data_IF_117725396254
#
_entry.id   IF_117725396254
#
_cell.length_a   1.000
_cell.length_b   1.000
_cell.length_c   1.000
_cell.angle_alpha   90.00
_cell.angle_beta   90.00
_cell.angle_gamma   90.00
#
_symmetry.space_group_name_H-M   'P 1'
#
loop_
_entity.id
_entity.type
_entity.pdbx_description
1 polymer ?
#
# COMPACT_ATOMS: atom_id res chain seq x y z
N UNK A 1 9.67 -14.20 22.51
CA UNK A 1 9.11 -12.52 21.48
C UNK A 1 10.05 -11.39 22.19
N UNK A 2 10.83 -10.89 21.10
CA UNK A 2 11.42 -10.04 21.23
C UNK A 2 10.71 -8.62 22.25
N UNK A 3 11.00 -7.72 22.90
CA UNK A 3 10.16 -6.23 23.24
C UNK A 3 9.88 -5.59 21.97
N UNK A 4 10.96 -5.50 20.90
CA UNK A 4 10.67 -5.13 19.59
C UNK A 4 9.65 -5.35 19.05
N UNK A 5 9.22 -6.91 18.71
CA UNK A 5 8.28 -7.05 18.03
C UNK A 5 6.99 -6.96 18.65
N UNK A 6 7.13 -7.21 19.61
CA UNK A 6 5.37 -6.70 20.33
C UNK A 6 5.71 -5.41 19.78
N UNK A 7 6.19 -4.40 20.19
CA UNK A 7 6.46 -3.11 19.70
C UNK A 7 5.91 -3.03 18.51
N UNK A 8 6.59 -3.64 17.53
CA UNK A 8 6.02 -2.65 16.11
C UNK A 8 4.89 -3.45 15.77
N UNK A 9 4.76 -5.28 16.25
CA UNK A 9 3.23 -5.56 15.90
C UNK A 9 2.03 -4.75 16.61
N UNK A 10 2.21 -3.99 17.55
CA UNK A 10 1.64 -2.83 18.17
C UNK A 10 1.06 -1.54 17.21
N UNK A 11 2.60 -1.26 17.22
CA UNK A 11 2.59 -0.01 16.01
C UNK A 11 1.55 -0.36 14.59
N UNK A 12 1.33 -1.84 14.04
CA UNK A 12 1.50 -1.96 13.00
C UNK A 12 -0.56 -2.10 13.19
N UNK A 13 -0.48 -2.66 14.32
CA UNK A 13 -2.02 -2.59 14.54
C UNK A 13 -2.41 -1.08 14.92
N UNK A 14 -1.94 -0.41 15.30
CA UNK A 14 -2.32 0.74 15.16
C UNK A 14 -2.33 1.66 13.90
N UNK A 15 -1.55 1.27 13.50
CA UNK A 15 -1.33 2.26 12.05
C UNK A 15 -2.46 1.96 11.07
N UNK A 16 -3.00 0.77 10.86
CA UNK A 16 -4.60 -0.11 10.54
C UNK A 16 -5.54 0.78 11.14
N UNK A 17 -5.55 1.24 12.44
CA UNK A 17 -6.99 1.25 12.43
C UNK A 17 -6.39 2.96 11.88
N UNK A 18 -5.89 3.92 12.13
CA UNK A 18 -5.64 4.80 11.39
C UNK A 18 -5.58 5.21 10.05
N UNK A 19 -5.20 4.38 8.91
CA UNK A 19 -5.52 4.32 7.78
C UNK A 19 -7.25 4.13 7.72
N UNK A 20 -7.60 3.30 8.38
CA UNK A 20 -9.23 3.02 8.27
C UNK A 20 -10.08 4.41 9.13
N UNK A 21 -9.41 4.86 9.60
CA UNK A 21 -10.19 6.25 10.44
C UNK A 21 -9.94 7.24 9.40
N UNK A 22 -8.84 7.28 8.62
CA UNK A 22 -8.76 8.79 7.52
C UNK A 22 -9.55 7.92 6.31
N UNK A 23 -9.59 6.78 6.32
CA UNK A 23 -10.39 6.31 5.04
C UNK A 23 -11.90 6.79 5.30
N UNK A 24 -12.37 6.97 6.15
CA UNK A 24 -13.86 6.55 6.66
C UNK A 24 -13.75 8.23 6.81
N UNK A 25 -12.92 9.12 6.97
CA UNK A 25 -12.38 10.57 6.59
C UNK A 25 -12.65 11.08 5.11
N UNK A 26 -12.18 10.57 4.28
CA UNK A 26 -11.69 10.57 2.93
C UNK A 26 -13.17 10.31 2.51
N UNK A 27 -14.09 9.42 2.74
CA UNK A 27 -15.21 8.61 2.32
C UNK A 27 -16.25 10.15 1.91
N UNK A 28 -16.07 10.32 2.94
CA UNK A 28 -17.61 11.21 2.88
C UNK A 28 -17.14 13.09 2.25
N UNK A 29 -16.27 12.80 1.36
CA UNK A 29 -16.01 13.88 0.57
C UNK A 29 -15.34 13.19 -0.97
N UNK A 30 -15.44 11.70 -1.28
CA UNK A 30 -14.94 11.31 -2.21
C UNK A 30 -16.03 11.15 -2.68
N UNK A 31 -15.95 11.76 -4.48
CA UNK A 31 -16.85 11.00 -5.37
C UNK A 31 -16.36 10.15 -6.63
N UNK A 32 -16.78 9.16 -6.46
CA UNK A 32 -16.64 7.63 -7.55
C UNK A 32 -16.13 6.70 -6.91
N UNK A 33 -15.89 5.83 -7.14
CA UNK A 33 -15.61 4.33 -6.62
C UNK A 33 -14.16 4.27 -5.65
N UNK A 34 -15.16 4.64 -4.92
CA UNK A 34 -14.31 4.25 -3.45
C UNK A 34 -13.77 3.01 -3.08
N UNK A 35 -11.76 3.46 -2.73
CA UNK A 35 -11.32 2.03 -2.71
C UNK A 35 -9.90 2.30 -2.14
N UNK A 36 -9.24 0.85 -1.93
CA UNK A 36 -7.98 1.45 -0.53
C UNK A 36 -6.90 1.78 -1.51
N UNK A 37 -6.90 1.53 -2.80
CA UNK A 37 -5.94 2.56 -3.67
C UNK A 37 -6.28 4.32 -3.50
N UNK A 38 -7.56 4.85 -3.50
CA UNK A 38 -7.19 5.95 -3.28
C UNK A 38 -7.44 6.32 -1.70
N UNK A 39 -7.68 5.80 -0.94
CA UNK A 39 -6.90 6.16 0.58
C UNK A 39 -5.53 6.30 0.73
N UNK A 40 -4.97 5.24 0.23
CA UNK A 40 -3.43 5.20 0.06
C UNK A 40 -2.62 6.09 -0.25
N UNK A 41 -3.27 6.48 -1.91
CA UNK A 41 -2.75 7.37 -2.69
C UNK A 41 -2.72 8.87 -1.70
N UNK A 42 -4.38 9.48 -1.50
CA UNK A 42 -4.65 10.82 -0.70
C UNK A 42 -3.84 10.28 0.25
N UNK A 43 -3.08 9.51 1.57
CA UNK A 43 -2.61 10.02 2.43
C UNK A 43 -1.64 9.69 1.99
N UNK A 44 -0.92 9.14 1.45
CA UNK A 44 0.23 9.48 1.10
C UNK A 44 0.84 10.71 0.34
N UNK A 45 0.14 11.14 -0.57
CA UNK A 45 0.19 12.69 -1.22
C UNK A 45 0.26 13.87 0.27
N UNK A 46 -0.84 13.46 0.85
CA UNK A 46 -1.02 14.50 2.24
C UNK A 46 0.24 14.67 3.10
N UNK A 47 0.89 13.13 3.61
CA UNK A 47 1.99 13.05 4.03
C UNK A 47 3.21 13.23 3.82
N UNK A 48 3.08 13.65 2.07
CA UNK A 48 4.63 14.07 1.11
C UNK A 48 4.51 15.64 0.86
N UNK A 49 3.38 16.51 1.34
CA UNK A 49 3.51 17.81 1.12
C UNK A 49 4.14 18.52 1.64
N UNK A 50 4.86 19.26 0.86
CA UNK A 50 6.03 20.70 1.50
C UNK A 50 4.99 21.64 2.83
N UNK A 51 3.50 21.69 2.43
CA UNK A 51 2.95 22.57 3.68
C UNK A 51 3.41 21.77 5.45
N UNK A 52 2.83 22.51 6.28
CA UNK A 52 2.41 21.99 7.52
C UNK A 52 1.29 21.25 7.87
N UNK A 53 1.52 19.71 7.88
CA UNK A 53 0.40 18.73 8.01
C UNK A 53 -0.01 19.66 9.34
N UNK A 54 -1.52 19.36 9.17
CA UNK A 54 -2.56 20.17 10.47
C UNK A 54 -3.32 18.71 10.80
N UNK A 55 -3.22 17.92 10.15
CA UNK A 55 -3.91 16.63 10.40
C UNK A 55 -3.15 16.05 11.28
N UNK A 56 -4.03 15.82 12.45
CA UNK A 56 -3.26 15.50 13.77
C UNK A 56 -2.76 13.58 13.30
N UNK A 57 -4.12 13.15 12.86
CA UNK A 57 -4.55 11.71 12.57
C UNK A 57 -2.94 11.33 11.83
N UNK A 58 -2.74 11.97 10.29
CA UNK A 58 -1.70 11.95 9.38
C UNK A 58 -0.27 12.13 10.15
N UNK A 59 0.02 13.69 11.07
CA UNK A 59 0.94 13.56 12.02
C UNK A 59 1.63 12.09 12.74
N UNK A 60 0.40 11.56 12.85
CA UNK A 60 0.79 9.83 14.22
C UNK A 60 1.21 8.92 13.25
N UNK A 61 0.20 9.10 12.12
CA UNK A 61 0.87 8.13 11.08
C UNK A 61 1.89 8.16 10.16
N UNK A 62 2.31 9.43 10.16
CA UNK A 62 3.83 9.92 9.71
C UNK A 62 4.89 9.13 10.71
N UNK A 63 4.94 9.74 11.79
CA UNK A 63 5.57 9.14 13.22
C UNK A 63 5.89 7.51 13.28
N UNK A 64 4.84 7.31 12.97
CA UNK A 64 4.75 5.30 13.07
C UNK A 64 5.17 4.94 12.00
N UNK A 65 4.86 5.61 10.53
CA UNK A 65 5.78 5.08 9.47
C UNK A 65 7.01 4.88 9.62
N UNK A 66 7.32 6.34 9.98
CA UNK A 66 9.22 6.43 9.99
C UNK A 66 9.63 5.49 11.33
N UNK A 67 9.19 4.86 12.33
CA UNK A 67 9.65 3.93 13.63
C UNK A 67 9.61 2.48 12.53
N UNK A 68 8.44 2.50 12.15
CA UNK A 68 7.92 0.88 11.49
C UNK A 68 8.67 0.40 10.73
N UNK A 69 9.64 -0.49 10.64
CA UNK A 69 10.51 -1.55 9.31
C UNK A 69 9.52 -1.56 8.61
N UNK A 70 10.26 -1.50 7.27
CA UNK A 70 9.49 -2.36 5.88
C UNK A 70 9.08 -3.28 6.12
N UNK A 71 9.57 -4.39 6.68
CA UNK A 71 9.03 -5.81 7.01
C UNK A 71 7.72 -5.45 7.48
N UNK A 72 7.34 -4.97 8.18
CA UNK A 72 6.09 -4.92 9.41
C UNK A 72 5.21 -4.40 7.98
N UNK A 73 5.52 -3.64 6.98
CA UNK A 73 4.56 -2.61 5.99
C UNK A 73 3.30 -3.93 5.29
N UNK A 74 4.10 -5.09 4.88
CA UNK A 74 3.35 -5.60 4.08
C UNK A 74 2.02 -6.37 4.80
N UNK A 75 2.35 -6.77 6.06
CA UNK A 75 1.08 -6.80 6.84
C UNK A 75 0.17 -5.89 7.49
N UNK A 76 0.81 -4.70 7.65
CA UNK A 76 -0.37 -3.51 7.37
C UNK A 76 -1.08 -3.21 6.75
N UNK A 77 -0.65 -3.24 5.28
CA UNK A 77 -0.81 -2.99 4.13
C UNK A 77 -2.06 -3.72 3.75
N UNK A 78 -1.99 -5.59 3.76
CA UNK A 78 -2.70 -6.34 3.36
C UNK A 78 -3.84 -6.86 4.88
N UNK A 79 -3.61 -5.96 5.98
CA UNK A 79 -4.96 -5.97 7.09
C UNK A 79 -5.27 -4.66 6.53
N UNK A 80 -5.12 -3.66 6.38
CA UNK A 80 -5.96 -2.42 5.92
C UNK A 80 -6.98 -2.71 4.95
N UNK A 81 -5.90 -3.29 3.76
CA UNK A 81 -6.79 -3.98 2.23
C UNK A 81 -8.21 -4.53 3.33
N UNK A 82 -8.17 -5.81 3.80
CA UNK A 82 -8.86 -6.71 4.32
C UNK A 82 -10.05 -5.83 5.35
N UNK A 83 -9.34 -5.14 5.90
CA UNK A 83 -10.52 -4.23 7.17
C UNK A 83 -11.09 -3.26 5.89
N UNK A 84 -10.43 -2.51 5.10
CA UNK A 84 -11.38 -1.42 4.30
C UNK A 84 -12.58 -2.25 3.27
N UNK A 85 -12.00 -3.33 2.90
CA UNK A 85 -13.31 -3.98 1.95
C UNK A 85 -14.12 -4.26 3.12
N UNK A 86 -13.96 -5.06 4.21
CA UNK A 86 -15.07 -5.71 5.48
C UNK A 86 -15.77 -4.75 5.66
N UNK A 87 -15.39 -3.07 6.09
CA UNK A 87 -15.65 -2.24 7.16
C UNK A 87 -16.48 -0.76 6.20
N UNK A 88 -15.81 -0.45 4.77
CA UNK A 88 -16.09 0.52 4.03
C UNK A 88 -17.05 0.17 2.98
N UNK A 89 -16.13 -0.95 2.30
CA UNK A 89 -16.68 -1.55 0.77
C UNK A 89 -17.34 -3.10 0.44
N UNK A 90 -18.21 -3.56 1.69
CA UNK A 90 -18.30 -4.89 1.78
C UNK A 90 -18.91 -5.40 0.75
N UNK A 91 -19.87 -5.06 -0.48
CA UNK A 91 -19.90 -5.05 -1.51
C UNK A 91 -19.01 -5.41 -2.27
N UNK A 92 -17.73 -5.45 -2.35
CA UNK A 92 -16.38 -5.37 -3.29
C UNK A 92 -16.06 -7.18 -2.82
N UNK A 93 -16.37 -7.95 -4.28
CA UNK A 93 -15.63 -9.69 -4.29
C UNK A 93 -14.66 -9.41 -5.01
N UNK A 94 -14.27 -10.30 -4.62
CA UNK A 94 -12.53 -10.73 -5.42
C UNK A 94 -13.07 -11.94 -6.77
N UNK A 95 -12.60 -11.16 -7.74
CA UNK A 95 -12.67 -11.94 -9.17
C UNK A 95 -11.95 -12.88 -9.16
N UNK A 96 -12.50 -13.80 -10.00
CA UNK A 96 -11.05 -14.72 -10.35
C UNK A 96 -10.12 -14.38 -10.88
N UNK A 97 -9.12 -15.43 -10.76
CA UNK A 97 -7.84 -14.90 -11.46
C UNK A 97 -8.02 -14.85 -13.35
N UNK A 98 -7.95 -14.02 -13.85
CA UNK A 98 -7.84 -13.59 -15.06
C UNK A 98 -6.34 -12.98 -15.63
N UNK A 99 -6.09 -12.73 -16.72
CA UNK A 99 -5.15 -11.91 -17.17
C UNK A 99 -4.59 -10.56 -16.65
N UNK A 100 -6.08 -10.27 -16.67
CA UNK A 100 -5.71 -8.46 -15.98
C UNK A 100 -5.29 -8.44 -15.02
N UNK A 101 -5.73 -9.63 -14.11
CA UNK A 101 -5.03 -9.82 -12.71
C UNK A 101 -3.83 -9.93 -12.91
N UNK A 102 -3.15 -11.25 -13.79
CA UNK A 102 -1.22 -11.37 -14.01
C UNK A 102 -0.82 -10.12 -14.58
N UNK A 103 -1.56 -9.25 -15.63
CA UNK A 103 -0.62 -7.99 -16.02
C UNK A 103 -0.92 -6.77 -15.07
N UNK A 104 -1.33 -6.91 -14.23
CA UNK A 104 -1.93 -5.85 -13.19
C UNK A 104 -0.67 -6.27 -11.97
N UNK A 105 -0.61 -7.54 -11.27
CA UNK A 105 0.24 -7.60 -10.43
C UNK A 105 1.65 -7.71 -11.06
N UNK A 106 2.38 -8.26 -12.27
CA UNK A 106 3.35 -7.79 -13.03
C UNK A 106 4.18 -6.31 -13.64
N UNK A 107 3.23 -5.49 -13.34
CA UNK A 107 3.06 -3.87 -13.18
C UNK A 107 3.48 -3.94 -11.90
N UNK A 108 2.89 -3.97 -11.10
CA UNK A 108 3.21 -3.46 -9.47
C UNK A 108 4.17 -4.01 -9.25
N UNK A 109 5.52 -5.56 -9.59
CA UNK A 109 6.26 -5.93 -9.62
C UNK A 109 7.15 -5.63 -10.41
N UNK A 110 7.21 -5.02 -11.14
CA UNK A 110 7.90 -3.83 -12.06
C UNK A 110 8.34 -2.89 -11.10
N UNK A 111 7.24 -2.11 -10.85
CA UNK A 111 7.80 -0.81 -10.10
C UNK A 111 8.94 -1.24 -8.78
N UNK A 112 8.35 -2.03 -7.77
CA UNK A 112 9.26 -2.96 -7.08
C UNK A 112 10.74 -2.59 -7.52
N UNK A 113 11.25 -3.59 -8.42
CA UNK A 113 12.17 -3.54 -9.24
C UNK A 113 13.08 -2.44 -9.38
N UNK A 114 12.26 -1.37 -10.44
CA UNK A 114 12.57 -0.07 -10.69
C UNK A 114 13.20 0.76 -9.75
N UNK A 115 12.03 0.95 -8.98
CA UNK A 115 12.31 1.81 -7.18
C UNK A 115 13.84 1.29 -6.89
N UNK A 116 13.73 -0.27 -6.55
CA UNK A 116 15.03 -0.86 -6.07
C UNK A 116 16.09 -0.48 -6.49
N UNK A 117 16.39 -0.74 -8.26
CA UNK A 117 17.45 -0.14 -8.91
C UNK A 117 17.81 1.55 -8.95
N UNK A 118 16.77 2.00 -8.33
CA UNK A 118 17.15 3.75 -8.29
C UNK A 118 17.30 3.90 -7.33
N UNK A 119 17.08 3.41 -6.07
CA UNK A 119 16.94 4.34 -4.35
C UNK A 119 18.29 2.89 -4.17
N UNK A 120 18.46 1.97 -4.77
CA UNK A 120 19.51 1.16 -3.98
C UNK A 120 19.20 0.47 -2.61
N UNK A 121 17.42 0.64 -2.09
CA UNK A 121 16.56 -0.04 -0.59
C UNK A 121 15.74 -0.64 -1.24
N UNK A 122 15.25 -1.79 -0.42
CA UNK A 122 13.64 -2.43 -0.82
C UNK A 122 12.56 -0.90 -0.64
N UNK A 123 11.82 -1.02 -1.72
CA UNK A 123 11.00 0.02 -1.27
C UNK A 123 9.76 -0.31 -0.24
N UNK A 124 8.94 0.45 0.29
CA UNK A 124 7.83 -0.16 1.01
C UNK A 124 6.59 -0.34 0.05
N UNK A 125 6.33 -1.54 0.20
CA UNK A 125 5.14 -1.73 -0.22
C UNK A 125 3.99 -0.67 -0.63
N UNK A 126 3.60 0.53 0.54
CA UNK A 126 2.82 1.40 0.35
C UNK A 126 3.74 2.44 -0.65
N UNK A 127 4.65 2.78 -0.80
CA UNK A 127 5.11 3.58 -1.77
C UNK A 127 5.38 3.05 -3.09
N UNK A 128 5.44 1.67 -3.21
CA UNK A 128 5.48 1.32 -4.87
C UNK A 128 3.87 1.36 -5.21
N UNK A 129 2.93 1.22 -4.47
CA UNK A 129 1.25 1.08 -4.62
C UNK A 129 0.98 2.99 -4.93
N UNK A 130 1.57 3.65 -3.97
CA UNK A 130 1.30 5.15 -4.26
C UNK A 130 2.03 6.03 -5.60
N UNK A 131 3.42 4.99 -6.01
CA UNK A 131 4.50 5.75 -7.25
C UNK A 131 3.90 5.08 -8.46
N UNK A 132 3.24 3.65 -8.62
CA UNK A 132 2.85 3.35 -9.24
C UNK A 132 1.16 3.67 -9.77
N UNK A 133 0.79 4.29 -9.15
CA UNK A 133 -0.53 5.11 -9.36
C UNK A 133 -0.42 6.24 -9.75
N UNK A 134 0.77 7.23 -8.90
CA UNK A 134 1.36 8.71 -9.43
C UNK A 134 1.80 8.51 -11.02
N UNK A 135 2.57 7.73 -11.09
CA UNK A 135 3.08 7.10 -12.71
C UNK A 135 2.47 7.15 -13.63
N UNK A 136 1.03 6.96 -13.63
CA UNK A 136 -0.08 6.35 -14.52
C UNK A 136 -0.41 7.49 -14.39
N UNK A 137 -1.24 8.43 -13.47
CA UNK A 137 -1.65 9.79 -13.36
C UNK A 137 -0.99 10.77 -13.88
N UNK A 138 0.65 10.38 -13.92
CA UNK A 138 1.35 11.82 -14.31
C UNK A 138 1.80 11.44 -16.19
N UNK A 139 2.13 10.40 -16.36
CA UNK A 139 2.94 9.79 -17.56
C UNK A 139 1.87 10.03 -18.76
N UNK A 140 1.58 11.23 -19.21
CA UNK A 140 0.35 11.17 -20.45
C UNK A 140 0.57 10.52 -21.64
N UNK A 141 1.98 9.97 -22.04
CA UNK A 141 2.34 9.39 -23.43
C UNK A 141 2.55 8.08 -23.22
N UNK A 142 2.12 7.58 -21.77
CA UNK A 142 2.21 6.16 -21.41
C UNK A 142 0.91 5.57 -21.65
N UNK A 143 0.26 5.54 -22.71
CA UNK A 143 -0.77 4.80 -22.82
C UNK A 143 -1.34 3.58 -22.27
N UNK A 144 -0.79 2.50 -21.94
CA UNK A 144 -0.54 1.12 -21.78
C UNK A 144 -0.72 1.49 -20.30
N UNK A 145 0.16 2.11 -19.87
CA UNK A 145 0.53 2.09 -18.45
C UNK A 145 -0.60 2.86 -17.54
N UNK A 146 -1.34 3.92 -18.46
CA UNK A 146 -2.49 5.18 -17.98
C UNK A 146 -3.96 3.81 -18.06
N UNK A 147 -3.81 2.61 -18.77
CA UNK A 147 -5.13 2.16 -19.43
C UNK A 147 -5.14 0.80 -18.13
N UNK A 148 -3.71 0.45 -17.43
CA UNK A 148 -3.94 -0.20 -16.64
C UNK A 148 -3.61 -0.60 -15.26
N UNK A 149 -3.57 1.23 -14.58
CA UNK A 149 -3.17 1.69 -13.59
C UNK A 149 -5.31 2.22 -13.38
N UNK A 150 -5.49 3.00 -14.78
CA UNK A 150 -7.44 3.26 -14.43
C UNK A 150 -8.12 1.72 -14.21
N UNK A 151 -7.88 0.84 -14.97
CA UNK A 151 -8.20 -0.73 -14.47
C UNK A 151 -7.94 -1.11 -12.98
N UNK A 152 -7.16 -0.50 -12.73
CA UNK A 152 -6.83 -0.91 -11.44
C UNK A 152 -7.72 -0.14 -9.97
N UNK A 153 -7.77 1.14 -10.63
CA UNK A 153 -8.18 2.01 -9.77
C UNK A 153 -9.96 1.75 -9.90
N UNK A 154 -10.41 1.09 -11.00
CA UNK A 154 -11.78 1.75 -11.27
C UNK A 154 -12.82 0.41 -11.51
N UNK A 155 -12.02 -0.77 -11.33
CA UNK A 155 -12.22 -2.27 -11.34
C UNK A 155 -11.98 -2.71 -9.44
N UNK A 156 -12.76 -2.53 -8.77
CA UNK A 156 -12.81 -2.51 -7.43
C UNK A 156 -12.60 -4.15 -7.09
N UNK A 157 -13.08 -4.94 -8.01
CA UNK A 157 -13.19 -6.51 -7.60
C UNK A 157 -11.58 -7.19 -8.38
N UNK A 158 -11.29 -6.65 -9.19
CA UNK A 158 -9.90 -6.98 -9.81
C UNK A 158 -9.19 -6.21 -8.97
N UNK A 159 -9.19 -5.26 -8.78
CA UNK A 159 -8.20 -4.94 -7.23
C UNK A 159 -7.97 -5.45 -6.49
N UNK A 160 -9.18 -5.96 -5.59
CA UNK A 160 -8.82 -6.77 -4.55
C UNK A 160 -8.28 -7.78 -4.65
N UNK A 161 -8.35 -8.61 -5.80
CA UNK A 161 -7.66 -9.79 -6.04
C UNK A 161 -6.16 -9.34 -6.18
N UNK A 162 -6.27 -8.48 -7.02
CA UNK A 162 -4.69 -7.85 -7.32
C UNK A 162 -3.80 -7.35 -6.35
N UNK A 163 -4.58 -7.15 -5.25
CA UNK A 163 -3.71 -6.74 -3.98
C UNK A 163 -2.99 -7.52 -3.13
N UNK A 164 -4.35 -8.33 -2.76
CA UNK A 164 -3.79 -9.54 -1.97
C UNK A 164 -2.63 -10.43 -2.66
N UNK A 165 -2.40 -10.68 -3.81
CA UNK A 165 -1.87 -11.25 -4.75
C UNK A 165 -0.34 -10.50 -5.11
N UNK A 166 -0.28 -9.06 -5.03
CA UNK A 166 0.73 -8.54 -5.08
C UNK A 166 1.13 -8.34 -3.89
N UNK A 167 0.21 -8.66 -2.73
CA UNK A 167 0.98 -8.74 -0.96
C UNK A 167 1.81 -9.85 -1.00
N UNK A 168 1.11 -10.78 -1.61
CA UNK A 168 2.22 -12.17 -1.59
C UNK A 168 3.15 -12.29 -2.26
N UNK A 169 3.30 -12.15 -3.52
CA UNK A 169 4.49 -11.80 -4.49
C UNK A 169 5.41 -11.02 -3.78
N UNK A 170 5.07 -9.66 -2.92
CA UNK A 170 5.87 -8.47 -2.38
C UNK A 170 6.49 -9.15 -1.27
N UNK A 171 5.83 -10.31 -0.90
CA UNK A 171 6.27 -11.15 0.56
C UNK A 171 7.46 -11.65 -0.02
N UNK A 172 7.10 -12.88 -0.94
CA UNK A 172 7.90 -13.88 -1.43
C UNK A 172 9.45 -13.24 -1.93
N UNK A 173 9.03 -12.08 -2.33
CA UNK A 173 10.54 -11.33 -2.99
C UNK A 173 11.42 -10.94 -2.11
N UNK A 174 10.96 -10.47 -0.99
CA UNK A 174 11.51 -9.33 -0.31
C UNK A 174 11.66 -9.75 1.28
N UNK A 175 10.87 -10.93 1.73
CA UNK A 175 10.89 -11.09 3.54
C UNK A 175 12.18 -11.77 3.43
N UNK A 176 13.02 -12.40 3.56
CA UNK A 176 14.69 -12.75 3.81
C UNK A 176 14.76 -11.50 3.68
N UNK A 177 15.00 -11.03 3.17
CA UNK A 177 16.27 -9.45 2.97
C UNK A 177 15.27 -8.62 4.15
N UNK A 178 14.16 -8.28 4.43
CA UNK A 178 13.91 -7.45 5.07
C UNK A 178 13.83 -8.15 6.82
N UNK A 179 13.82 -9.56 6.82
CA UNK A 179 13.84 -9.86 8.21
C UNK A 179 15.14 -9.66 8.87
N UNK A 180 16.02 -10.10 7.71
CA UNK A 180 17.67 -9.89 8.42
C UNK A 180 17.75 -8.32 8.59
N UNK A 181 17.25 -7.28 8.73
CA UNK A 181 17.37 -5.76 8.81
C UNK A 181 16.86 -5.87 10.19
N UNK A 182 15.67 -7.03 10.38
CA UNK A 182 14.44 -6.20 12.05
C UNK A 182 15.40 -7.82 12.92
N UNK A 183 15.40 -8.62 12.40
CA UNK A 183 16.17 -9.62 13.20
C UNK A 183 17.44 -10.48 12.87
N UNK A 184 18.56 -9.60 12.86
CA UNK A 184 19.78 -9.92 13.15
C UNK A 184 20.28 -10.94 13.53
N UNK A 185 20.13 -12.39 12.54
CA UNK A 185 20.28 -13.50 13.16
C UNK A 185 21.73 -13.37 14.16
N UNK A 186 21.99 -13.73 15.40
CA UNK A 186 22.95 -14.07 16.29
C UNK A 186 23.92 -14.75 15.50
N UNK A 187 25.24 -14.29 14.86
CA UNK A 187 26.05 -14.96 14.85
C UNK A 187 26.98 -14.87 16.14
#
# INVERSE_FOLDING_TARGET
>A
MSANTTKYSSISMALVDDFIDYSKQLKNSFKGAFNPLVSIYSMITELDTTKQLSNELLLDVKKKLQVLPTFYHVQVTRLFITRFVKELEPDIQETELNRDCVDLEDMLMAACSDFEGWEQKIPSILEVLYLALRSGIDNKQDTALRSRVNLLVSDRNVQARVLYDFCNKYQDKYDTRLKQGVFPSAR
#
